data_IF_674747996183
#
_entry.id   IF_674747996183
#
_cell.length_a   1.000
_cell.length_b   1.000
_cell.length_c   1.000
_cell.angle_alpha   90.00
_cell.angle_beta   90.00
_cell.angle_gamma   90.00
#
_symmetry.space_group_name_H-M   'P 1'
#
loop_
_entity.id
_entity.type
_entity.pdbx_description
1 polymer ?
#
# COMPACT_ATOMS: atom_id res chain seq x y z
N UNK A 1 17.03 63.78 37.13
CA UNK A 1 18.02 63.80 38.01
C UNK A 1 18.26 62.03 38.40
N UNK A 2 18.32 61.33 37.83
CA UNK A 2 19.74 61.16 37.73
C UNK A 2 20.55 60.85 39.26
N UNK A 3 20.94 59.46 39.17
CA UNK A 3 22.59 59.42 39.58
C UNK A 3 22.33 57.60 39.69
N UNK A 4 23.67 57.04 38.91
CA UNK A 4 23.84 55.74 38.68
C UNK A 4 24.85 55.09 39.76
N UNK A 5 24.68 53.68 40.12
CA UNK A 5 25.89 52.88 40.50
C UNK A 5 25.86 52.23 40.00
N UNK A 6 27.50 52.41 38.58
CA UNK A 6 28.12 50.86 38.56
C UNK A 6 29.03 50.05 39.30
N UNK A 7 28.87 48.82 38.89
CA UNK A 7 29.74 47.50 39.40
C UNK A 7 30.22 46.99 37.92
N UNK A 8 31.46 47.25 37.62
CA UNK A 8 32.11 46.24 36.77
C UNK A 8 32.36 44.87 37.77
N UNK A 9 31.90 43.96 36.97
CA UNK A 9 32.82 43.05 37.49
C UNK A 9 33.74 42.08 35.94
N UNK A 10 34.80 42.27 35.95
CA UNK A 10 35.64 41.26 35.14
C UNK A 10 35.17 40.23 35.41
N UNK A 11 35.07 39.20 34.64
CA UNK A 11 35.04 38.03 34.73
C UNK A 11 35.16 36.62 33.44
N UNK A 12 36.14 36.69 33.08
CA UNK A 12 36.54 35.30 32.47
C UNK A 12 35.73 34.69 30.90
N UNK A 13 35.93 35.15 30.01
CA UNK A 13 35.80 34.09 28.59
C UNK A 13 36.03 33.27 29.13
N UNK A 14 34.60 31.99 29.30
CA UNK A 14 34.72 30.44 28.83
C UNK A 14 34.11 30.45 27.65
N UNK A 15 34.61 30.08 26.26
CA UNK A 15 34.27 30.00 25.25
C UNK A 15 33.40 28.15 25.61
N UNK A 16 32.81 28.27 25.09
CA UNK A 16 32.05 26.51 25.43
C UNK A 16 32.14 25.99 23.65
N UNK A 17 33.53 24.83 24.19
CA UNK A 17 33.51 24.19 23.08
C UNK A 17 32.22 23.54 23.13
N UNK A 18 31.64 23.61 21.95
CA UNK A 18 30.57 22.87 20.87
C UNK A 18 31.42 21.72 20.71
N UNK A 19 30.97 20.16 21.47
CA UNK A 19 31.63 19.29 21.11
C UNK A 19 30.43 18.96 20.06
N UNK A 20 30.47 18.59 18.64
CA UNK A 20 29.51 18.06 17.81
C UNK A 20 29.45 16.74 18.55
N UNK A 21 27.88 16.46 19.14
CA UNK A 21 27.32 15.24 18.80
C UNK A 21 26.80 14.77 17.94
N UNK A 22 27.53 13.86 17.78
CA UNK A 22 27.03 12.77 16.36
C UNK A 22 25.23 12.74 16.54
N UNK A 23 24.69 13.16 15.19
CA UNK A 23 23.28 12.82 15.35
C UNK A 23 23.23 11.85 14.75
N UNK A 24 22.22 10.70 16.15
CA UNK A 24 22.14 9.45 15.37
C UNK A 24 20.96 9.65 14.64
N UNK A 25 21.75 9.20 13.37
CA UNK A 25 20.22 8.81 12.43
C UNK A 25 19.52 8.05 12.97
N UNK A 26 18.35 8.60 13.30
CA UNK A 26 16.96 7.67 13.60
C UNK A 26 16.51 7.05 12.25
N UNK A 27 16.11 5.77 12.78
CA UNK A 27 16.01 4.38 11.89
C UNK A 27 14.65 5.05 11.62
N UNK A 28 14.51 5.09 9.91
CA UNK A 28 13.50 5.54 9.55
C UNK A 28 12.37 4.50 9.82
N UNK A 29 11.16 4.70 10.24
CA UNK A 29 10.71 3.87 11.00
C UNK A 29 9.73 2.91 9.30
N UNK A 30 9.95 1.93 9.34
CA UNK A 30 9.84 1.03 8.51
C UNK A 30 8.62 0.89 7.79
N UNK A 31 7.85 1.44 6.39
CA UNK A 31 7.11 2.28 6.13
C UNK A 31 6.25 0.79 6.23
N UNK A 32 4.96 0.86 6.35
CA UNK A 32 3.79 -0.46 6.76
C UNK A 32 4.26 -0.85 4.91
N UNK A 33 4.28 -2.11 5.47
CA UNK A 33 4.35 -3.04 4.30
C UNK A 33 3.22 -4.16 3.88
N UNK A 34 2.37 -4.42 3.33
CA UNK A 34 1.39 -5.82 2.84
C UNK A 34 2.28 -6.65 2.48
N UNK A 35 2.43 -7.85 2.96
CA UNK A 35 3.28 -9.05 2.50
C UNK A 35 1.78 -9.60 2.26
N UNK A 36 1.99 -10.73 1.24
CA UNK A 36 1.08 -11.32 0.63
C UNK A 36 1.60 -12.25 0.32
N UNK A 37 1.08 -13.43 0.63
CA UNK A 37 1.26 -15.22 0.06
C UNK A 37 0.60 -15.52 -1.19
N UNK A 38 1.52 -15.72 -2.63
CA UNK A 38 0.77 -15.62 -3.59
C UNK A 38 1.24 -17.20 -4.07
N UNK A 39 0.06 -18.15 -5.17
CA UNK A 39 0.11 -18.90 -5.87
C UNK A 39 0.19 -18.89 -6.81
N UNK A 40 0.94 -19.02 -8.13
CA UNK A 40 0.96 -18.75 -9.29
C UNK A 40 0.63 -20.34 -9.88
N UNK A 41 -0.76 -20.93 -10.38
CA UNK A 41 -0.86 -21.77 -10.95
C UNK A 41 -0.37 -22.21 -12.53
N UNK A 42 0.79 -22.43 -12.69
CA UNK A 42 0.63 -22.98 -13.95
C UNK A 42 0.77 -24.01 -14.60
N UNK A 43 0.92 -24.60 -16.10
CA UNK A 43 1.05 -25.28 -16.43
C UNK A 43 2.06 -26.91 -16.01
N UNK A 44 2.77 -26.51 -15.86
CA UNK A 44 3.70 -26.92 -15.14
C UNK A 44 4.02 -27.02 -13.71
N UNK A 45 2.86 -26.57 -12.99
CA UNK A 45 2.57 -26.86 -11.12
C UNK A 45 2.39 -25.32 -10.85
N UNK A 46 2.00 -25.95 -9.34
CA UNK A 46 1.85 -24.53 -8.44
C UNK A 46 2.82 -24.18 -7.59
N UNK A 47 2.89 -22.57 -7.82
CA UNK A 47 4.70 -22.16 -7.35
C UNK A 47 3.85 -21.21 -6.33
N UNK A 48 4.38 -20.84 -5.56
CA UNK A 48 4.61 -20.22 -4.22
C UNK A 48 5.59 -19.23 -4.48
N UNK A 49 4.67 -18.32 -4.30
CA UNK A 49 5.82 -16.89 -4.25
C UNK A 49 5.04 -15.54 -3.27
N UNK A 50 5.98 -14.80 -2.88
CA UNK A 50 5.80 -13.75 -1.71
C UNK A 50 5.52 -12.51 -2.82
N UNK A 51 4.51 -11.42 -2.23
CA UNK A 51 4.96 -10.29 -2.79
C UNK A 51 4.89 -9.13 -1.88
N UNK A 52 5.39 -8.34 -1.76
CA UNK A 52 5.42 -7.39 -0.58
C UNK A 52 5.04 -6.10 -1.17
N UNK A 53 3.58 -5.51 -0.72
CA UNK A 53 3.58 -4.27 -1.66
C UNK A 53 3.73 -3.10 -0.65
N UNK A 54 4.51 -2.29 -0.68
CA UNK A 54 4.70 -1.28 0.44
C UNK A 54 2.99 0.19 0.67
N UNK A 55 2.40 -0.06 1.73
CA UNK A 55 1.30 0.89 1.74
C UNK A 55 0.96 1.73 3.04
N UNK A 56 0.63 2.96 2.43
CA UNK A 56 0.58 3.71 3.20
C UNK A 56 -0.87 4.31 3.72
N UNK A 57 -1.47 3.86 4.98
CA UNK A 57 -3.46 3.75 4.67
C UNK A 57 -3.55 4.90 6.09
N UNK A 58 -4.10 5.88 5.54
CA UNK A 58 -4.83 7.14 6.24
C UNK A 58 -6.20 7.11 6.76
N UNK A 59 -6.13 6.85 8.02
CA UNK A 59 -8.08 7.24 8.47
C UNK A 59 -7.87 7.67 9.22
N UNK A 60 -8.97 8.63 9.64
CA UNK A 60 -9.16 9.45 10.70
C UNK A 60 -9.39 8.40 12.16
N UNK A 61 -8.68 8.83 13.32
CA UNK A 61 -8.92 7.79 14.56
C UNK A 61 -9.88 7.72 14.80
N UNK A 62 -10.90 8.96 14.99
CA UNK A 62 -12.03 9.21 15.37
C UNK A 62 -12.78 9.79 14.56
N UNK A 63 -14.54 9.00 14.45
CA UNK A 63 -15.42 9.57 13.63
C UNK A 63 -16.55 9.82 14.39
N UNK A 64 -17.42 10.94 14.49
CA UNK A 64 -18.68 10.56 15.08
C UNK A 64 -19.70 9.99 14.40
N UNK A 65 -20.98 9.57 15.33
CA UNK A 65 -21.57 8.56 14.53
C UNK A 65 -22.46 9.18 13.22
N UNK A 66 -22.40 8.33 12.75
CA UNK A 66 -23.52 8.64 11.43
C UNK A 66 -22.76 10.05 10.63
N UNK A 67 -21.63 10.58 11.11
CA UNK A 67 -21.15 11.52 10.11
C UNK A 67 -19.68 10.88 8.91
N UNK A 68 -19.82 11.32 8.00
CA UNK A 68 -18.71 10.88 6.56
C UNK A 68 -17.74 11.01 6.79
N UNK A 69 -16.72 10.38 6.62
CA UNK A 69 -15.31 9.83 7.12
C UNK A 69 -14.71 9.33 5.46
N UNK A 70 -12.94 9.87 5.13
CA UNK A 70 -12.54 9.08 3.82
C UNK A 70 -11.28 7.92 4.63
N UNK A 71 -11.37 7.35 3.81
CA UNK A 71 -10.41 6.17 4.28
C UNK A 71 -9.20 6.85 2.88
N UNK A 72 -7.79 6.56 2.94
CA UNK A 72 -6.85 6.84 1.79
C UNK A 72 -5.74 5.40 1.97
N UNK A 73 -5.84 4.79 0.77
CA UNK A 73 -4.58 3.52 0.93
C UNK A 73 -3.81 3.94 -0.42
N UNK A 74 -2.62 4.92 -0.06
CA UNK A 74 -1.51 5.05 -1.10
C UNK A 74 -0.97 3.53 -1.05
N UNK A 75 -0.53 3.28 -2.67
CA UNK A 75 0.32 1.80 -2.57
C UNK A 75 1.68 2.45 -2.99
N UNK A 76 2.79 2.28 -2.46
CA UNK A 76 4.09 2.78 -2.86
C UNK A 76 4.78 2.23 -3.98
N UNK A 77 5.25 2.83 -4.78
CA UNK A 77 5.91 2.18 -6.28
C UNK A 77 6.75 0.75 -6.35
N UNK A 78 6.36 0.00 -7.35
CA UNK A 78 6.72 -1.24 -7.10
C UNK A 78 7.03 -1.10 -8.33
N UNK A 79 8.18 -2.36 -8.44
CA UNK A 79 9.41 -3.09 -9.15
C UNK A 79 8.52 -4.47 -9.68
N UNK A 80 7.94 -5.17 -10.84
CA UNK A 80 7.50 -6.29 -11.60
C UNK A 80 9.37 -7.09 -11.50
N UNK A 81 9.15 -8.39 -11.04
CA UNK A 81 10.87 -9.14 -11.31
C UNK A 81 10.03 -9.32 -12.94
N UNK A 82 11.38 -9.37 -13.45
CA UNK A 82 11.76 -9.50 -15.22
C UNK A 82 11.52 -11.49 -15.15
N UNK A 83 11.50 -12.03 -13.72
CA UNK A 83 11.51 -13.22 -14.05
C UNK A 83 11.27 -13.81 -12.42
N UNK A 84 10.81 -15.39 -12.61
CA UNK A 84 10.48 -15.28 -11.63
C UNK A 84 10.65 -16.50 -11.55
N UNK A 85 11.81 -17.56 -10.54
CA UNK A 85 12.16 -18.66 -10.72
C UNK A 85 12.57 -19.69 -12.06
N UNK A 86 13.22 -18.37 -12.88
CA UNK A 86 13.52 -19.17 -14.44
C UNK A 86 12.47 -19.12 -15.49
N UNK A 87 11.25 -18.37 -15.01
CA UNK A 87 10.45 -18.68 -16.12
C UNK A 87 10.91 -16.84 -16.33
N UNK A 88 10.64 -16.17 -17.80
CA UNK A 88 10.35 -15.17 -17.94
C UNK A 88 8.95 -14.02 -17.81
N UNK A 89 9.02 -13.43 -17.13
CA UNK A 89 7.70 -13.00 -16.65
C UNK A 89 7.75 -11.85 -18.30
N UNK A 90 6.60 -12.00 -18.58
CA UNK A 90 6.60 -11.12 -20.06
C UNK A 90 5.36 -9.84 -19.60
N UNK A 91 4.12 -9.62 -18.40
CA UNK A 91 3.65 -9.00 -18.60
C UNK A 91 2.54 -9.47 -17.21
N UNK A 92 1.75 -8.51 -16.38
CA UNK A 92 0.78 -8.97 -15.55
C UNK A 92 -0.52 -8.26 -16.64
N UNK A 93 -1.39 -8.68 -15.86
CA UNK A 93 -2.97 -8.24 -16.81
C UNK A 93 -3.86 -8.73 -15.49
N UNK A 94 -5.13 -8.16 -15.74
CA UNK A 94 -6.28 -8.81 -14.81
C UNK A 94 -6.32 -8.73 -13.25
N UNK A 95 -5.12 -7.68 -12.85
CA UNK A 95 -4.90 -7.65 -11.45
C UNK A 95 -6.57 -7.41 -10.66
N UNK A 96 -6.77 -7.84 -10.01
CA UNK A 96 -8.41 -7.45 -9.19
C UNK A 96 -7.82 -7.71 -7.54
N UNK A 97 -7.68 -6.20 -7.28
CA UNK A 97 -7.88 -6.28 -5.83
C UNK A 97 -9.48 -6.51 -5.14
N UNK A 98 -9.22 -7.48 -4.05
CA UNK A 98 -11.15 -7.25 -2.94
C UNK A 98 -10.69 -5.97 -1.48
N UNK A 99 -11.45 -5.11 -1.28
CA UNK A 99 -11.53 -4.45 -0.53
C UNK A 99 -12.58 -4.30 0.36
N UNK A 100 -13.12 -5.12 1.27
CA UNK A 100 -13.96 -5.36 2.29
C UNK A 100 -14.52 -4.06 3.00
N UNK A 101 -15.68 -3.31 2.71
CA UNK A 101 -16.61 -2.66 3.58
C UNK A 101 -16.37 -2.78 4.98
N UNK A 102 -15.46 -2.05 5.92
CA UNK A 102 -16.11 -2.35 7.19
C UNK A 102 -17.17 -2.32 7.63
N UNK A 103 -17.40 -3.38 8.45
CA UNK A 103 -18.96 -3.59 9.35
C UNK A 103 -18.93 -2.09 10.30
N UNK A 104 -20.09 -1.90 10.15
CA UNK A 104 -20.42 -0.29 11.11
C UNK A 104 -20.27 0.72 10.28
N UNK A 105 -20.05 0.53 8.86
CA UNK A 105 -19.79 1.64 8.21
C UNK A 105 -20.95 1.77 6.66
N UNK A 106 -21.15 2.10 6.18
CA UNK A 106 -22.21 2.39 4.74
C UNK A 106 -21.25 2.68 3.78
N UNK A 107 -20.84 2.20 2.63
CA UNK A 107 -20.23 2.97 1.57
C UNK A 107 -21.09 4.17 0.95
N UNK A 108 -19.83 5.08 0.78
CA UNK A 108 -20.72 6.16 -0.46
C UNK A 108 -20.27 6.39 -1.38
N UNK A 109 -18.62 5.94 -1.90
CA UNK A 109 -18.31 6.36 -3.00
C UNK A 109 -16.29 5.56 -2.89
N UNK A 110 -15.91 5.29 -4.07
CA UNK A 110 -14.66 5.46 -4.03
C UNK A 110 -14.02 6.22 -5.02
N UNK A 111 -13.13 6.40 -4.91
CA UNK A 111 -12.22 6.68 -6.43
C UNK A 111 -10.99 6.34 -6.12
N UNK A 112 -10.19 6.28 -7.68
CA UNK A 112 -8.55 6.19 -7.56
C UNK A 112 -8.02 6.96 -8.35
N UNK A 113 -6.80 7.47 -7.84
CA UNK A 113 -6.51 8.83 -8.38
C UNK A 113 -5.15 8.38 -8.67
N UNK A 114 -4.17 8.97 -9.46
CA UNK A 114 -2.59 8.68 -9.71
C UNK A 114 -2.47 7.60 -10.65
N UNK A 115 -1.51 6.94 -10.03
CA UNK A 115 -1.18 5.68 -10.95
C UNK A 115 -0.11 5.69 -12.38
N UNK A 116 1.09 4.92 -12.71
CA UNK A 116 1.78 4.88 -13.67
C UNK A 116 1.95 3.52 -14.44
N UNK A 117 2.70 3.71 -15.29
CA UNK A 117 3.49 2.60 -15.63
C UNK A 117 2.26 1.30 -16.39
N UNK A 118 0.87 1.30 -16.06
CA UNK A 118 0.04 0.66 -15.56
C UNK A 118 -0.71 0.08 -17.27
N UNK A 119 -0.38 0.88 -18.09
CA UNK A 119 -0.72 0.83 -19.52
C UNK A 119 -2.35 0.59 -19.25
N UNK A 120 -3.09 1.06 -18.66
CA UNK A 120 -4.54 0.86 -18.83
C UNK A 120 -5.20 1.80 -17.68
N UNK A 121 -6.32 1.78 -17.41
CA UNK A 121 -7.28 2.76 -16.98
C UNK A 121 -7.61 2.21 -15.33
N UNK A 122 -7.33 2.30 -14.30
CA UNK A 122 -7.53 1.54 -13.06
C UNK A 122 -9.12 1.83 -12.99
N UNK A 123 -10.11 0.80 -12.50
CA UNK A 123 -11.60 0.92 -12.24
C UNK A 123 -11.66 0.52 -10.67
N UNK A 124 -12.30 1.26 -10.40
CA UNK A 124 -13.38 0.59 -9.23
C UNK A 124 -14.75 0.02 -8.87
N UNK A 125 -15.41 -0.68 -8.64
CA UNK A 125 -16.82 -1.35 -8.40
C UNK A 125 -17.05 -1.70 -7.33
N UNK A 126 -18.61 -1.37 -6.81
CA UNK A 126 -18.84 -2.33 -5.41
C UNK A 126 -19.69 -3.34 -6.13
N UNK A 127 -19.27 -4.90 -5.63
CA UNK A 127 -19.57 -6.10 -5.55
C UNK A 127 -20.26 -6.36 -3.79
N UNK A 128 -21.31 -6.18 -3.59
CA UNK A 128 -21.68 -6.32 -2.43
C UNK A 128 -21.68 -5.12 -1.56
N UNK A 129 -20.76 -5.58 -0.37
CA UNK A 129 -20.19 -5.12 0.36
C UNK A 129 -18.50 -5.02 0.41
N UNK A 130 -18.15 -5.45 -1.09
CA UNK A 130 -16.63 -5.29 -1.53
C UNK A 130 -16.11 -4.39 -2.22
N UNK A 131 -15.42 -3.41 -2.30
CA UNK A 131 -14.86 -2.83 -3.31
C UNK A 131 -13.81 -3.63 -3.70
N UNK A 132 -13.94 -3.56 -5.88
CA UNK A 132 -13.51 -4.16 -6.41
C UNK A 132 -12.98 -3.52 -7.46
N UNK A 133 -11.09 -3.66 -7.13
CA UNK A 133 -10.39 -2.69 -7.96
C UNK A 133 -9.81 -3.09 -9.31
N UNK A 134 -9.93 -3.21 -10.10
CA UNK A 134 -9.45 -3.54 -11.59
C UNK A 134 -8.06 -2.83 -12.32
N UNK A 135 -7.35 -3.44 -12.73
CA UNK A 135 -6.57 -3.20 -13.63
C UNK A 135 -6.25 -3.97 -14.64
N UNK A 136 -6.23 -3.85 -15.72
CA UNK A 136 -6.41 -4.29 -16.91
C UNK A 136 -5.11 -4.84 -17.63
N UNK A 137 -4.17 -3.78 -16.80
CA UNK A 137 -2.93 -3.97 -17.73
C UNK A 137 -3.06 -4.09 -19.72
N UNK A 138 -1.77 -4.64 -19.87
CA UNK A 138 -0.35 -4.93 -19.58
C UNK A 138 0.66 -4.22 -18.58
N UNK A 139 1.10 -4.92 -17.48
CA UNK A 139 1.91 -4.02 -16.98
C UNK A 139 3.12 -4.62 -17.64
N UNK A 140 4.38 -4.20 -18.03
CA UNK A 140 5.44 -5.42 -18.49
C UNK A 140 6.44 -5.76 -17.09
N UNK A 141 6.74 -7.25 -17.62
CA UNK A 141 7.63 -7.90 -16.40
C UNK A 141 9.36 -7.31 -16.41
N UNK A 142 9.45 -6.67 -15.37
CA UNK A 142 10.64 -5.80 -15.19
C UNK A 142 10.42 -4.37 -14.96
N UNK A 143 9.07 -3.50 -15.47
CA UNK A 143 9.15 -2.59 -15.36
C UNK A 143 8.75 -2.02 -13.47
N UNK A 144 9.18 -0.76 -13.52
CA UNK A 144 8.52 0.19 -12.33
C UNK A 144 7.03 0.28 -12.69
N UNK A 145 5.81 0.32 -11.96
CA UNK A 145 4.77 0.55 -11.71
C UNK A 145 4.18 1.16 -10.57
N UNK A 146 3.19 2.20 -10.38
CA UNK A 146 2.58 2.42 -9.15
C UNK A 146 1.25 2.10 -9.33
N UNK A 147 0.54 1.33 -8.53
CA UNK A 147 -0.87 1.59 -8.74
C UNK A 147 -1.38 2.50 -8.11
N UNK A 148 -2.87 2.84 -8.36
CA UNK A 148 -3.35 4.25 -8.00
C UNK A 148 -3.89 4.21 -6.81
N UNK A 149 -3.20 5.66 -6.15
CA UNK A 149 -4.03 5.90 -4.62
C UNK A 149 -5.76 5.63 -4.33
N UNK A 150 -6.32 4.96 -3.92
CA UNK A 150 -7.71 4.60 -3.15
C UNK A 150 -8.19 5.52 -2.50
N UNK A 151 -9.37 6.13 -2.61
CA UNK A 151 -9.65 7.09 -1.38
C UNK A 151 -11.45 6.61 -1.48
N UNK A 152 -11.76 5.74 -0.06
CA UNK A 152 -13.06 5.52 -0.07
C UNK A 152 -13.47 5.92 1.33
N UNK A 153 -14.67 6.73 0.70
CA UNK A 153 -15.84 7.48 1.60
C UNK A 153 -16.72 6.57 2.44
N UNK A 154 -16.95 6.62 3.22
CA UNK A 154 -17.79 6.06 4.25
C UNK A 154 -18.57 6.77 4.74
N UNK A 155 -19.33 6.25 5.15
CA UNK A 155 -20.33 6.92 6.73
C UNK A 155 -20.35 5.91 7.64
N UNK A 156 -20.38 6.14 8.86
CA UNK A 156 -19.92 6.26 10.23
C UNK A 156 -21.25 5.20 10.67
N UNK A 157 -21.16 4.28 10.99
CA UNK A 157 -22.56 3.64 11.90
C UNK A 157 -22.64 4.09 12.96
N UNK A 158 -23.10 3.41 14.32
CA UNK A 158 -23.25 3.60 15.45
C UNK A 158 -22.00 4.23 16.35
N UNK A 159 -22.43 4.78 17.17
CA UNK A 159 -21.63 4.84 18.49
C UNK A 159 -20.49 3.99 19.19
N UNK A 160 -19.63 3.82 19.20
CA UNK A 160 -18.71 3.08 19.50
C UNK A 160 -18.44 1.89 19.35
N UNK A 161 -18.89 2.00 17.85
CA UNK A 161 -18.39 0.50 16.73
C UNK A 161 -16.73 0.91 16.35
N UNK A 162 -15.96 -0.12 16.28
CA UNK A 162 -14.50 0.67 15.81
C UNK A 162 -14.60 -0.38 14.35
N UNK A 163 -14.18 0.63 13.43
CA UNK A 163 -14.42 0.68 11.74
C UNK A 163 -12.80 0.10 11.54
N UNK A 164 -12.56 -0.64 11.37
CA UNK A 164 -11.51 -1.60 10.84
C UNK A 164 -11.33 -1.77 9.71
N UNK A 165 -10.38 -1.69 8.98
CA UNK A 165 -10.14 -1.59 7.38
C UNK A 165 -9.34 -2.82 7.48
N UNK A 166 -9.58 -3.88 6.66
CA UNK A 166 -8.99 -5.32 6.65
C UNK A 166 -8.96 -5.52 5.00
N UNK A 167 -7.47 -5.88 4.25
CA UNK A 167 -7.74 -6.44 3.11
C UNK A 167 -8.33 -7.93 2.98
N UNK A 168 -9.13 -8.14 1.85
CA UNK A 168 -9.79 -9.47 1.49
C UNK A 168 -9.02 -10.23 1.89
N UNK A 169 -9.36 -11.89 1.93
CA UNK A 169 -8.05 -12.76 1.50
C UNK A 169 -8.40 -13.58 2.36
N UNK A 170 -8.25 -14.75 2.31
CA UNK A 170 -7.95 -16.08 4.08
C UNK A 170 -6.69 -17.36 3.32
N UNK A 171 -7.21 -17.33 2.03
CA UNK A 171 -6.72 -18.40 1.25
C UNK A 171 -6.33 -18.33 -0.15
N UNK A 172 -5.90 -19.22 -0.43
CA UNK A 172 -5.38 -19.28 -1.95
C UNK A 172 -6.83 -19.59 -2.98
N UNK A 173 -7.77 -20.20 -2.60
CA UNK A 173 -9.46 -20.37 -3.11
C UNK A 173 -10.57 -19.18 -2.50
N UNK A 174 -9.85 -18.49 -1.50
CA UNK A 174 -10.52 -17.05 -0.71
C UNK A 174 -9.41 -15.66 -1.15
N UNK A 175 -8.96 -15.43 -2.05
CA UNK A 175 -7.70 -14.44 -2.70
C UNK A 175 -8.27 -13.35 -2.22
N UNK A 176 -7.48 -12.53 -1.92
CA UNK A 176 -7.81 -10.75 -1.45
C UNK A 176 -7.36 -10.48 -3.06
N UNK A 177 -6.20 -10.87 -3.86
CA UNK A 177 -5.93 -10.27 -4.86
C UNK A 177 -5.64 -10.95 -5.93
N UNK A 178 -6.04 -10.75 -6.92
CA UNK A 178 -5.99 -12.03 -8.29
C UNK A 178 -5.39 -11.60 -9.23
N UNK A 179 -4.30 -11.67 -10.37
CA UNK A 179 -3.57 -11.06 -11.21
C UNK A 179 -3.64 -12.59 -12.41
N UNK A 180 -3.50 -12.25 -13.67
CA UNK A 180 -2.61 -12.97 -14.63
C UNK A 180 -1.59 -12.79 -15.05
N UNK A 181 -0.21 -13.43 -14.89
CA UNK A 181 1.09 -13.01 -15.08
C UNK A 181 1.13 -14.35 -16.53
N UNK A 182 1.33 -13.56 -17.28
CA UNK A 182 2.29 -13.98 -18.92
C UNK A 182 3.66 -14.33 -18.77
N UNK A 183 3.46 -15.67 -19.05
CA UNK A 183 5.47 -16.47 -18.23
C UNK A 183 5.85 -16.99 -19.70
N UNK A 184 7.24 -16.86 -20.20
CA UNK A 184 7.14 -16.91 -21.80
C UNK A 184 8.93 -18.55 -21.30
N UNK A 185 8.69 -19.50 -21.17
CA UNK A 185 9.40 -20.47 -21.62
C UNK A 185 10.24 -21.06 -22.34
N UNK A 186 11.86 -20.37 -23.03
CA UNK A 186 12.06 -21.13 -24.42
C UNK A 186 11.15 -20.51 -25.30
N UNK A 187 11.04 -21.97 -26.27
CA UNK A 187 9.49 -21.09 -27.28
C UNK A 187 8.18 -20.97 -26.96
N UNK A 188 7.74 -21.59 -25.66
CA UNK A 188 6.17 -21.52 -25.39
C UNK A 188 5.95 -20.17 -24.68
N UNK A 189 4.80 -19.48 -24.79
CA UNK A 189 4.11 -18.93 -23.77
C UNK A 189 3.09 -19.23 -22.97
N UNK A 190 2.49 -18.85 -21.77
CA UNK A 190 1.70 -19.00 -21.07
C UNK A 190 1.02 -18.44 -20.05
N UNK A 191 -0.53 -17.92 -20.23
CA UNK A 191 -0.67 -17.50 -18.81
C UNK A 191 -1.00 -18.25 -17.68
N UNK A 192 -0.29 -17.62 -16.50
CA UNK A 192 -0.86 -18.42 -15.29
C UNK A 192 -1.46 -17.41 -14.17
N UNK A 193 -3.01 -17.98 -14.12
CA UNK A 193 -3.38 -17.24 -13.16
C UNK A 193 -2.89 -17.25 -11.65
N UNK A 194 -2.68 -16.28 -10.87
CA UNK A 194 -1.86 -15.88 -9.82
C UNK A 194 -3.24 -15.41 -8.46
N UNK A 195 -3.01 -16.21 -7.34
CA UNK A 195 -3.93 -16.21 -6.58
C UNK A 195 -3.01 -15.54 -5.10
N UNK A 196 -3.67 -14.72 -4.21
CA UNK A 196 -2.88 -14.05 -3.49
C UNK A 196 -4.07 -13.69 -2.28
N UNK A 197 -2.86 -14.02 -0.92
CA UNK A 197 -3.56 -13.30 0.58
C UNK A 197 -2.86 -12.51 1.09
N UNK A 198 -3.45 -11.78 2.14
CA UNK A 198 -2.63 -11.04 2.63
C UNK A 198 -2.08 -11.55 4.01
N UNK A 199 -0.46 -12.06 4.29
CA UNK A 199 -0.43 -12.84 5.08
C UNK A 199 1.05 -11.88 5.94
N UNK A 200 0.74 -10.91 6.90
CA UNK A 200 1.57 -10.43 7.66
C UNK A 200 2.33 -11.08 8.36
#
# INVERSE_FOLDING_TARGET
MATHRSLLVLGVAVLPLVFGLPTAAQPAAAQPAASYACRADTKFGKHLLSLRQGVDAKAPATVKPNHRFSITVDLKPGQLPGEVKGFKLKEVRDLSLRVPIPPNSSYVSATLTGGSGLNSTPSVRLDGRTAVITVTGPIPGGAAYQLPTLTIRLKAGRRGAIVETRLKGTSYDDPGLTLTAKIKWKFITLNSPVSCYPNP
#
